data_IF_780839293577
#
_entry.id   IF_780839293577
#
_cell.length_a   1.000
_cell.length_b   1.000
_cell.length_c   1.000
_cell.angle_alpha   90.00
_cell.angle_beta   90.00
_cell.angle_gamma   90.00
#
_symmetry.space_group_name_H-M   'P 1'
#
loop_
_entity.id
_entity.type
_entity.pdbx_description
1 polymer ?
#
# COMPACT_ATOMS: atom_id res chain seq x y z
N UNK A 1 -20.85 9.83 2.77
CA UNK A 1 -21.51 9.29 1.95
C UNK A 1 -21.32 8.46 0.87
N UNK A 2 -20.05 9.21 0.22
CA UNK A 2 -19.89 8.47 -1.29
C UNK A 2 -19.03 7.57 -1.24
N UNK A 3 -17.71 7.51 -0.23
CA UNK A 3 -16.92 6.06 0.03
C UNK A 3 -17.82 4.75 0.37
N UNK A 4 -18.20 3.91 -0.78
CA UNK A 4 -19.47 2.83 -0.26
C UNK A 4 -18.48 1.95 -0.07
N UNK A 5 -17.68 1.80 0.80
CA UNK A 5 -16.63 0.23 1.35
C UNK A 5 -16.46 0.53 2.77
N UNK A 6 -16.08 0.02 3.76
CA UNK A 6 -15.36 -0.28 5.10
C UNK A 6 -13.71 -0.51 5.09
N UNK A 7 -13.36 0.81 5.21
CA UNK A 7 -11.44 0.61 4.91
C UNK A 7 -10.86 1.16 6.39
N UNK A 8 -10.37 0.82 7.43
CA UNK A 8 -9.68 1.14 8.52
C UNK A 8 -10.90 1.31 9.24
N UNK A 9 -10.69 2.94 9.98
CA UNK A 9 -11.41 2.95 10.31
C UNK A 9 -12.72 3.56 9.94
N UNK A 10 -12.96 3.30 8.42
CA UNK A 10 -14.10 4.15 8.02
C UNK A 10 -14.95 2.65 7.90
N UNK A 11 -16.27 2.86 8.76
CA UNK A 11 -17.08 1.60 8.15
C UNK A 11 -18.57 1.80 8.21
N UNK A 12 -18.77 1.18 7.21
CA UNK A 12 -20.49 1.25 6.66
C UNK A 12 -21.06 0.14 6.78
N UNK A 13 -22.54 0.42 7.70
CA UNK A 13 -22.81 -1.05 7.57
C UNK A 13 -23.80 -1.29 6.49
N UNK A 14 -24.05 -0.45 5.38
CA UNK A 14 -24.62 -0.63 4.34
C UNK A 14 -23.51 -1.04 3.08
N UNK A 15 -22.48 -0.82 3.53
CA UNK A 15 -21.20 -1.75 2.44
C UNK A 15 -19.72 -2.02 3.38
N UNK A 16 -20.18 -3.11 4.35
CA UNK A 16 -19.36 -3.64 5.44
C UNK A 16 -17.79 -4.13 4.63
N UNK A 17 -17.13 -4.85 3.41
CA UNK A 17 -16.65 -5.08 2.74
C UNK A 17 -15.73 -4.04 2.64
N UNK A 18 -14.11 -4.23 2.99
CA UNK A 18 -13.37 -3.92 2.28
C UNK A 18 -13.31 -3.38 0.42
N UNK A 19 -13.22 -2.78 -0.17
CA UNK A 19 -12.91 -2.91 -1.95
C UNK A 19 -12.19 -2.43 -2.19
N UNK A 20 -11.37 -3.55 -2.47
CA UNK A 20 -9.66 -3.19 -3.31
C UNK A 20 -10.03 -3.00 -4.75
N UNK A 21 -11.09 -3.48 -5.59
CA UNK A 21 -11.75 -3.46 -7.08
C UNK A 21 -12.02 -2.00 -7.21
N UNK A 22 -12.97 -1.53 -6.40
CA UNK A 22 -13.36 -0.09 -6.74
C UNK A 22 -12.84 0.65 -6.04
N UNK A 23 -12.24 0.67 -5.03
CA UNK A 23 -11.92 2.08 -3.86
C UNK A 23 -10.52 1.73 -2.92
N UNK A 24 -9.50 1.42 -3.85
CA UNK A 24 -7.92 1.24 -3.79
C UNK A 24 -7.73 3.10 -4.45
N UNK A 25 -8.63 3.97 -3.63
CA UNK A 25 -7.49 4.90 -4.14
C UNK A 25 -8.02 5.74 -2.86
N UNK A 26 -7.49 7.10 -2.91
CA UNK A 26 -7.55 8.36 -2.07
C UNK A 26 -8.82 9.19 -2.24
N UNK A 27 -9.59 9.71 -1.50
CA UNK A 27 -10.23 10.82 -1.71
C UNK A 27 -9.28 12.09 -1.83
N UNK A 28 -9.64 12.81 -2.98
CA UNK A 28 -9.41 14.29 -2.94
C UNK A 28 -10.47 15.18 -2.75
N UNK A 29 -10.41 16.16 -2.18
CA UNK A 29 -11.63 17.37 -1.65
C UNK A 29 -10.81 18.90 -2.09
N UNK A 30 -11.64 19.41 -2.80
CA UNK A 30 -10.96 20.92 -3.09
C UNK A 30 -11.80 21.83 -3.00
N UNK A 31 -11.99 22.70 -2.34
CA UNK A 31 -13.02 24.08 -2.36
C UNK A 31 -13.03 25.19 -3.68
N UNK A 32 -13.52 24.99 -4.19
CA UNK A 32 -13.98 25.99 -5.35
C UNK A 32 -14.47 26.85 -5.10
N UNK A 33 -14.26 28.28 -5.53
CA UNK A 33 -14.72 29.70 -5.40
C UNK A 33 -16.24 29.82 -5.95
N UNK A 34 -17.21 29.93 -5.54
CA UNK A 34 -18.70 30.16 -5.75
C UNK A 34 -19.30 28.65 -5.58
N UNK A 35 -18.15 27.78 -5.59
CA UNK A 35 -19.28 26.41 -5.18
C UNK A 35 -19.93 26.24 -3.66
N UNK A 36 -20.94 25.39 -3.79
CA UNK A 36 -21.89 25.40 -2.20
C UNK A 36 -21.50 23.84 -1.50
N UNK A 37 -20.62 23.53 -2.34
CA UNK A 37 -20.52 21.76 -2.07
C UNK A 37 -18.52 21.64 -2.52
N UNK A 38 -18.12 20.95 -1.83
CA UNK A 38 -16.77 20.85 -1.79
C UNK A 38 -16.47 19.85 -3.71
N UNK A 39 -15.77 19.92 -4.51
CA UNK A 39 -15.07 19.31 -5.80
C UNK A 39 -14.50 18.05 -4.88
N UNK A 40 -14.88 16.81 -4.79
CA UNK A 40 -14.65 15.98 -4.39
C UNK A 40 -13.61 15.01 -5.74
N UNK A 41 -12.80 14.57 -5.40
CA UNK A 41 -11.89 13.83 -6.72
C UNK A 41 -11.21 12.42 -6.43
N UNK A 42 -10.65 11.67 -7.42
CA UNK A 42 -10.22 10.16 -6.55
C UNK A 42 -8.75 10.49 -7.07
N UNK A 43 -7.41 9.83 -6.62
CA UNK A 43 -6.64 9.52 -6.62
C UNK A 43 -6.13 7.80 -6.42
N UNK A 44 -6.44 7.03 -7.47
CA UNK A 44 -6.15 5.78 -7.61
C UNK A 44 -4.46 5.44 -6.80
N UNK A 45 -4.58 4.30 -5.97
CA UNK A 45 -3.12 3.74 -5.40
C UNK A 45 -2.76 2.87 -6.53
N UNK A 46 -1.78 2.78 -7.40
CA UNK A 46 -0.76 1.60 -8.13
C UNK A 46 -0.42 0.90 -7.33
N UNK A 47 -1.45 -0.61 -6.85
CA UNK A 47 -0.80 -1.56 -6.82
C UNK A 47 0.20 -2.56 -7.36
N UNK A 48 0.55 -2.39 -8.64
CA UNK A 48 1.65 -3.05 -9.14
C UNK A 48 3.33 -2.18 -8.57
N UNK A 49 3.08 -0.80 -7.80
CA UNK A 49 4.07 -0.19 -7.25
C UNK A 49 4.23 -0.53 -5.67
N UNK A 50 3.36 -1.23 -5.00
CA UNK A 50 3.27 -1.13 -3.65
C UNK A 50 4.47 -2.20 -3.04
N UNK A 51 5.24 -2.00 -2.13
CA UNK A 51 6.29 -3.25 -1.62
C UNK A 51 5.48 -4.53 -0.99
N UNK A 52 4.29 -4.44 -0.18
CA UNK A 52 3.44 -5.46 -0.18
C UNK A 52 2.16 -4.53 -0.67
N UNK A 53 1.64 -6.50 -1.10
CA UNK A 53 0.83 -5.66 -1.77
C UNK A 53 -0.89 -5.71 -0.79
N UNK A 54 -2.07 -5.66 -1.59
CA UNK A 54 -3.54 -5.37 -0.56
C UNK A 54 -3.53 -7.00 0.01
N UNK A 55 -4.11 -7.19 0.89
CA UNK A 55 -3.99 -8.55 1.72
C UNK A 55 -5.04 -8.18 2.87
N UNK A 56 -5.32 -9.72 3.92
CA UNK A 56 -5.41 -9.65 4.85
C UNK A 56 -4.98 -9.09 5.95
N UNK A 57 -6.10 -7.75 6.90
CA UNK A 57 -5.20 -6.71 7.68
C UNK A 57 -4.40 -7.53 9.04
N UNK A 58 -4.72 -8.53 9.69
CA UNK A 58 -4.28 -9.17 10.51
C UNK A 58 -5.50 -8.97 11.64
N UNK A 59 -6.42 -8.58 12.24
CA UNK A 59 -7.60 -8.03 12.77
C UNK A 59 -8.81 -8.01 12.21
N UNK A 60 -10.02 -8.77 12.55
CA UNK A 60 -11.57 -8.28 12.16
C UNK A 60 -11.72 -9.47 11.85
N UNK A 61 -12.77 -10.05 10.84
CA UNK A 61 -13.30 -10.98 9.91
C UNK A 61 -12.21 -11.28 8.83
N UNK A 62 -12.18 -12.66 8.55
CA UNK A 62 -11.24 -12.94 7.28
C UNK A 62 -12.25 -13.04 6.62
N UNK A 63 -11.75 -12.69 4.88
CA UNK A 63 -12.36 -12.82 3.64
C UNK A 63 -13.82 -11.51 3.49
N UNK A 64 -13.05 -10.41 4.85
CA UNK A 64 -13.93 -9.12 4.43
C UNK A 64 -13.83 -8.24 3.57
N UNK A 65 -13.04 -8.58 2.38
CA UNK A 65 -12.15 -7.76 1.24
C UNK A 65 -13.19 -8.42 -0.54
N UNK A 66 -12.70 -7.40 -0.82
CA UNK A 66 -13.45 -7.79 -2.27
C UNK A 66 -12.26 -7.32 -2.90
N UNK A 67 -11.43 -8.30 -3.36
CA UNK A 67 -10.46 -8.85 -4.25
C UNK A 67 -9.86 -7.87 -5.28
N UNK A 68 -8.91 -7.33 -5.33
CA UNK A 68 -8.48 -6.90 -6.73
C UNK A 68 -7.56 -8.31 -7.65
N UNK A 69 -7.54 -8.55 -8.73
CA UNK A 69 -6.47 -9.18 -9.31
C UNK A 69 -5.06 -8.99 -9.51
N UNK A 70 -5.13 -7.47 -9.42
CA UNK A 70 -3.65 -6.68 -9.33
C UNK A 70 -2.88 -7.29 -8.26
N UNK A 71 -3.61 -7.57 -7.42
CA UNK A 71 -3.19 -7.59 -5.55
C UNK A 71 -2.53 -9.27 -5.47
N UNK A 72 -3.12 -10.48 -6.39
CA UNK A 72 -2.36 -11.59 -6.34
C UNK A 72 -1.12 -11.62 -7.37
N UNK A 73 -1.66 -10.51 -8.61
CA UNK A 73 -0.23 -10.72 -9.55
C UNK A 73 1.04 -9.62 -9.00
N UNK A 74 0.92 -8.78 -8.28
CA UNK A 74 1.89 -8.00 -7.43
C UNK A 74 2.53 -9.07 -6.27
N UNK A 75 1.66 -9.68 -5.35
CA UNK A 75 2.00 -10.35 -4.28
C UNK A 75 3.21 -11.63 -5.17
N UNK A 76 2.42 -11.91 -6.61
CA UNK A 76 3.43 -13.71 -7.34
C UNK A 76 4.65 -12.74 -7.18
N UNK A 77 5.12 -11.42 -7.63
CA UNK A 77 5.74 -10.91 -8.65
C UNK A 77 7.09 -10.25 -7.33
N UNK A 78 6.05 -9.73 -5.87
CA UNK A 78 7.09 -9.55 -4.58
C UNK A 78 7.81 -10.90 -3.96
N UNK A 79 6.95 -12.20 -4.38
CA UNK A 79 7.72 -13.32 -3.93
C UNK A 79 9.08 -13.47 -4.36
N UNK A 80 8.53 -13.12 -5.89
CA UNK A 80 9.36 -13.93 -6.70
C UNK A 80 10.86 -13.18 -6.85
N UNK A 81 10.76 -11.62 -6.35
CA UNK A 81 11.80 -10.80 -6.51
C UNK A 81 12.76 -10.96 -4.80
N UNK A 82 11.98 -11.11 -4.05
CA UNK A 82 12.28 -11.27 -3.07
C UNK A 82 13.33 -12.70 -3.34
N UNK A 83 12.67 -14.05 -3.18
CA UNK A 83 13.52 -15.05 -3.52
C UNK A 83 14.09 -15.46 -3.78
N UNK A 84 14.47 -14.82 -5.13
CA UNK A 84 15.63 -14.92 -6.38
C UNK A 84 16.66 -13.60 -4.97
N UNK A 85 16.86 -12.63 -4.98
CA UNK A 85 18.03 -12.09 -4.32
C UNK A 85 17.98 -12.23 -2.66
N UNK A 86 17.11 -13.17 -2.35
CA UNK A 86 17.41 -13.63 -1.24
C UNK A 86 18.93 -14.82 -1.91
N UNK A 87 17.79 -15.57 -2.28
CA UNK A 87 19.46 -16.57 -2.90
C UNK A 87 20.57 -16.18 -3.56
N UNK A 88 20.68 -15.39 -4.30
CA UNK A 88 21.72 -14.32 -4.79
C UNK A 88 22.72 -13.55 -3.39
N UNK A 89 22.07 -13.66 -2.08
CA UNK A 89 22.48 -13.27 -1.09
C UNK A 89 22.69 -11.60 -0.85
N UNK A 90 21.68 -11.19 -1.38
CA UNK A 90 21.22 -9.85 -1.12
C UNK A 90 20.53 -9.41 -0.18
N UNK A 91 21.12 -8.46 0.37
CA UNK A 91 20.83 -7.49 2.14
C UNK A 91 18.79 -7.06 1.73
N UNK A 92 18.58 -7.25 2.72
CA UNK A 92 17.01 -6.49 3.03
C UNK A 92 17.40 -5.05 2.17
N UNK A 93 17.96 -4.43 2.45
CA UNK A 93 17.96 -3.14 1.55
C UNK A 93 18.28 -2.75 0.36
N UNK A 94 19.18 -3.95 -0.04
CA UNK A 94 19.02 -4.20 -1.66
C UNK A 94 17.78 -5.19 -1.96
N UNK A 95 17.29 -5.55 -1.58
CA UNK A 95 15.62 -6.08 -2.02
C UNK A 95 14.58 -5.09 -1.77
N UNK A 96 14.19 -4.46 -0.71
CA UNK A 96 13.55 -3.67 -0.26
C UNK A 96 13.71 -2.27 -1.50
N UNK A 97 14.72 -1.71 -2.16
CA UNK A 97 14.71 -1.01 -3.02
C UNK A 97 14.28 -1.95 -4.45
N UNK A 98 14.30 -3.25 -4.48
CA UNK A 98 14.32 -3.26 -5.81
C UNK A 98 13.19 -3.68 -6.28
N UNK A 99 12.15 -4.04 -4.52
CA UNK A 99 10.35 -3.83 -4.61
C UNK A 99 9.95 -2.83 -4.51
N UNK A 100 10.73 -1.44 -3.91
CA UNK A 100 10.07 -0.08 -4.17
C UNK A 100 10.72 1.05 -3.84
N UNK A 101 11.67 1.04 -4.93
CA UNK A 101 12.39 2.49 -4.36
C UNK A 101 11.91 3.68 -4.09
N UNK A 102 12.09 4.32 -3.02
CA UNK A 102 11.36 5.29 -2.57
C UNK A 102 13.02 6.44 -2.29
N UNK A 103 12.13 7.79 -2.43
CA UNK A 103 13.38 9.02 -2.32
C UNK A 103 13.26 9.57 -0.60
N UNK A 104 14.49 9.48 -0.05
CA UNK A 104 14.84 10.46 0.94
C UNK A 104 16.20 11.04 1.02
N UNK A 105 16.38 12.45 1.59
CA UNK A 105 17.47 13.35 1.35
C UNK A 105 18.46 12.12 1.96
N UNK A 106 19.62 12.34 1.67
CA UNK A 106 21.00 11.71 1.81
C UNK A 106 21.01 11.15 3.14
N UNK A 107 21.06 12.46 3.84
CA UNK A 107 21.53 12.26 5.32
C UNK A 107 20.84 10.92 5.68
N UNK A 108 19.46 11.22 5.70
CA UNK A 108 18.27 10.20 6.55
C UNK A 108 17.80 9.06 5.55
N UNK A 109 18.50 8.88 4.38
CA UNK A 109 18.79 7.54 3.93
C UNK A 109 19.96 6.46 4.44
N UNK A 110 20.58 7.29 5.00
CA UNK A 110 21.69 6.13 6.00
C UNK A 110 21.30 4.58 6.36
N UNK A 111 21.86 3.97 7.04
CA UNK A 111 21.52 2.91 7.76
C UNK A 111 21.37 3.31 8.98
N UNK A 112 19.92 3.00 9.86
CA UNK A 112 19.95 3.19 11.15
C UNK A 112 20.86 2.44 11.82
N UNK A 113 21.92 2.75 12.74
CA UNK A 113 23.09 1.27 13.79
C UNK A 113 22.20 0.88 14.70
N UNK A 114 22.15 -0.32 14.81
CA UNK A 114 21.27 -1.07 16.04
C UNK A 114 22.45 -1.79 16.54
N UNK A 115 22.10 -2.14 18.08
CA UNK A 115 23.05 -3.39 18.79
C UNK A 115 22.85 -4.08 17.87
N UNK A 116 24.13 -5.27 17.75
CA UNK A 116 24.03 -6.28 17.56
C UNK A 116 24.36 -6.76 15.57
N UNK A 117 24.21 -5.42 15.11
CA UNK A 117 24.32 -5.37 13.32
C UNK A 117 25.15 -4.16 13.35
N UNK A 118 26.55 -4.99 12.48
CA UNK A 118 27.78 -4.26 12.18
C UNK A 118 27.55 -3.64 10.52
N UNK A 119 27.60 -2.24 10.76
CA UNK A 119 27.43 -1.59 9.04
C UNK A 119 28.68 -1.61 8.76
N UNK A 120 29.64 -2.40 8.23
CA UNK A 120 30.66 -2.20 7.79
C UNK A 120 30.23 -2.00 6.06
#
# INVERSE_FOLDING_TARGET
LLRTESRGAHYREDYPKRDDLNWMKRTNTFWVEGETLPRIEYEELDIMKMEIPPAFRGYGAKGNIIENLLSEKRQAEVDAIREKMEAEGKGRYEIQNALMPYELQAKYKAPNQRIGVDYE
#
